data_IF_441346664616
#
_entry.id   IF_441346664616
#
_cell.length_a   1.000
_cell.length_b   1.000
_cell.length_c   1.000
_cell.angle_alpha   90.00
_cell.angle_beta   90.00
_cell.angle_gamma   90.00
#
_symmetry.space_group_name_H-M   'P 1'
#
loop_
_entity.id
_entity.type
_entity.pdbx_description
1 polymer ?
#
# COMPACT_ATOMS: atom_id res chain seq x y z
N UNK A 1 -34.55 -23.56 -1.01
CA UNK A 1 -33.03 -22.57 -1.69
C UNK A 1 -32.50 -22.00 -0.60
N UNK A 2 -31.46 -21.98 -0.23
CA UNK A 2 -30.47 -21.48 0.70
C UNK A 2 -29.74 -20.05 -0.64
N UNK A 3 -29.88 -18.83 -0.06
CA UNK A 3 -29.08 -17.75 -0.65
C UNK A 3 -27.49 -18.23 -0.23
N UNK A 4 -26.92 -18.38 -1.27
CA UNK A 4 -25.39 -18.51 -0.88
C UNK A 4 -25.12 -17.12 -1.07
N UNK A 5 -24.62 -16.68 0.16
CA UNK A 5 -24.25 -15.09 0.42
C UNK A 5 -22.56 -14.80 0.14
N UNK A 6 -22.21 -14.38 -0.90
CA UNK A 6 -20.55 -14.65 -1.08
C UNK A 6 -20.20 -13.50 -0.64
N UNK A 7 -19.26 -13.92 0.45
CA UNK A 7 -18.64 -12.97 1.19
C UNK A 7 -17.16 -12.69 0.51
N UNK A 8 -17.25 -11.74 -0.23
CA UNK A 8 -15.90 -11.42 -1.19
C UNK A 8 -15.05 -10.99 -0.05
N UNK A 9 -13.81 -12.27 0.73
CA UNK A 9 -13.21 -12.04 1.84
C UNK A 9 -12.11 -11.03 0.73
N UNK A 10 -12.01 -9.47 1.91
CA UNK A 10 -10.96 -8.59 1.62
C UNK A 10 -9.80 -9.10 1.43
N UNK A 11 -8.60 -8.99 0.37
CA UNK A 11 -7.00 -9.51 0.63
C UNK A 11 -6.19 -8.20 1.69
N UNK A 12 -5.47 -8.74 2.52
CA UNK A 12 -4.91 -7.63 3.07
C UNK A 12 -4.02 -7.82 3.04
N UNK A 13 -2.44 -7.38 2.97
CA UNK A 13 -1.23 -7.57 3.21
C UNK A 13 -0.57 -6.15 3.58
N UNK A 14 0.06 -6.50 4.63
CA UNK A 14 1.15 -5.42 5.12
C UNK A 14 2.68 -6.11 5.31
N UNK A 15 3.34 -4.51 5.77
CA UNK A 15 4.90 -4.73 5.59
C UNK A 15 5.28 -3.60 6.64
N UNK A 16 5.90 -4.54 7.79
CA UNK A 16 5.98 -3.78 9.05
C UNK A 16 7.90 -3.12 8.81
N UNK A 17 8.36 -2.19 9.07
CA UNK A 17 9.96 -1.99 9.32
C UNK A 17 9.92 -1.50 11.11
N UNK A 18 10.63 -1.97 11.42
CA UNK A 18 11.17 -1.60 12.56
C UNK A 18 10.52 -1.16 14.36
N UNK A 19 9.28 -1.66 13.90
CA UNK A 19 7.99 -1.23 15.02
C UNK A 19 7.51 0.12 14.43
N UNK A 20 8.66 1.02 13.49
CA UNK A 20 8.01 2.35 13.75
C UNK A 20 6.93 2.56 12.37
N UNK A 21 7.49 1.73 11.72
CA UNK A 21 6.73 2.54 10.16
C UNK A 21 5.79 0.77 9.63
N UNK A 22 4.72 1.12 9.40
CA UNK A 22 3.85 0.09 8.62
C UNK A 22 3.52 0.31 7.41
N UNK A 23 2.99 -0.13 6.13
CA UNK A 23 2.67 -0.11 5.27
C UNK A 23 1.87 -1.56 5.11
N UNK A 24 0.33 -0.98 4.72
CA UNK A 24 -0.90 -2.02 4.29
C UNK A 24 -1.64 -1.73 3.37
N UNK A 25 -1.87 -2.84 2.66
CA UNK A 25 -2.77 -2.74 1.46
C UNK A 25 -4.03 -3.56 1.68
N UNK A 26 -5.12 -2.90 1.74
CA UNK A 26 -6.21 -4.09 1.31
C UNK A 26 -7.04 -4.06 0.75
N UNK A 27 -7.72 -4.75 0.17
CA UNK A 27 -8.52 -4.71 -1.63
C UNK A 27 -10.21 -5.44 -1.02
N UNK A 28 -11.19 -4.66 -1.25
CA UNK A 28 -12.21 -4.75 -1.69
C UNK A 28 -12.72 -5.37 -2.62
N UNK A 29 -12.17 -4.77 -4.11
CA UNK A 29 -12.25 -4.97 -5.32
C UNK A 29 -10.85 -4.47 -5.89
N UNK A 30 -10.94 -4.76 -7.28
CA UNK A 30 -10.17 -4.10 -8.01
C UNK A 30 -10.01 -2.81 -8.34
N UNK A 31 -11.13 -1.94 -8.45
CA UNK A 31 -11.83 -0.75 -8.28
C UNK A 31 -11.40 0.05 -6.91
N UNK A 32 -11.40 -1.28 -6.05
CA UNK A 32 -11.01 0.18 -4.41
C UNK A 32 -10.16 -1.09 -3.35
N UNK A 33 -8.93 -0.71 -3.78
CA UNK A 33 -7.73 -0.51 -3.26
C UNK A 33 -7.55 0.34 -2.17
N UNK A 34 -7.12 -0.14 -0.60
CA UNK A 34 -7.03 0.72 0.48
C UNK A 34 -5.24 0.81 1.19
N UNK A 35 -5.15 2.11 0.69
CA UNK A 35 -3.46 2.14 1.42
C UNK A 35 -3.27 2.65 2.52
N UNK A 36 -2.52 2.51 3.12
CA UNK A 36 -2.23 2.78 4.76
C UNK A 36 -0.74 2.88 5.11
N UNK A 37 -0.51 3.81 5.55
CA UNK A 37 0.91 4.21 6.03
C UNK A 37 0.60 4.73 7.47
N UNK A 38 1.27 3.73 8.44
CA UNK A 38 1.21 3.77 9.67
C UNK A 38 2.54 4.25 10.05
N UNK A 39 2.58 5.23 11.00
CA UNK A 39 3.40 5.51 11.86
C UNK A 39 3.48 5.16 13.50
N UNK A 40 4.59 4.92 14.46
CA UNK A 40 4.20 4.67 15.84
C UNK A 40 3.15 5.26 16.73
N UNK A 41 2.81 6.50 16.32
CA UNK A 41 1.72 7.45 16.98
C UNK A 41 0.76 7.85 15.97
N UNK A 42 0.87 7.71 14.57
CA UNK A 42 -0.19 8.63 13.79
C UNK A 42 -0.09 7.92 12.46
N UNK A 43 -1.21 7.21 11.83
CA UNK A 43 -1.68 6.66 10.41
C UNK A 43 -2.06 7.92 9.40
N UNK A 44 -2.00 7.60 8.15
CA UNK A 44 -2.77 8.29 7.09
C UNK A 44 -3.11 7.13 6.35
N UNK A 45 -4.26 7.27 6.21
CA UNK A 45 -5.65 6.17 5.41
C UNK A 45 -5.63 6.80 3.88
N UNK A 46 -5.84 6.31 2.88
CA UNK A 46 -5.82 6.85 1.78
C UNK A 46 -6.74 6.01 0.89
N UNK A 47 -8.01 6.07 0.44
CA UNK A 47 -8.45 5.32 0.03
C UNK A 47 -8.05 5.36 -2.02
N UNK A 48 -8.08 4.42 -3.03
CA UNK A 48 -7.73 5.12 -4.29
C UNK A 48 -7.49 3.84 -5.00
N UNK A 49 -7.78 3.93 -6.17
CA UNK A 49 -8.03 3.17 -7.53
C UNK A 49 -6.47 2.00 -7.40
N UNK A 50 -6.68 0.83 -7.77
CA UNK A 50 -5.59 -0.22 -7.75
C UNK A 50 -4.46 0.32 -9.24
N UNK A 51 -4.55 0.63 -9.77
CA UNK A 51 -3.75 1.29 -10.77
C UNK A 51 -3.40 2.52 -10.57
N UNK A 52 -3.88 3.53 -9.76
CA UNK A 52 -3.35 4.68 -9.39
C UNK A 52 -2.53 4.02 -7.87
N UNK A 53 -2.57 3.54 -7.05
CA UNK A 53 -1.70 2.97 -6.50
C UNK A 53 -0.39 2.23 -6.83
N UNK A 54 -0.65 1.34 -7.96
CA UNK A 54 0.54 1.01 -8.57
C UNK A 54 1.60 2.49 -9.41
N UNK A 55 0.97 2.98 -10.06
CA UNK A 55 1.51 3.83 -10.36
C UNK A 55 2.51 4.67 -9.44
N UNK A 56 1.85 5.30 -8.36
CA UNK A 56 2.57 6.09 -6.98
C UNK A 56 3.61 4.87 -6.66
N UNK A 57 3.25 3.84 -6.54
CA UNK A 57 4.23 2.88 -5.97
C UNK A 57 5.76 2.78 -7.03
N UNK A 58 5.24 2.54 -7.86
CA UNK A 58 6.32 2.79 -9.33
C UNK A 58 7.22 4.08 -9.03
N UNK A 59 6.10 4.67 -9.27
CA UNK A 59 6.80 6.66 -8.70
C UNK A 59 7.37 6.39 -7.47
N UNK A 60 7.45 6.02 -6.68
CA UNK A 60 8.12 6.25 -5.42
C UNK A 60 9.76 5.25 -5.39
N UNK A 61 9.50 3.84 -6.09
CA UNK A 61 10.61 3.59 -6.68
C UNK A 61 11.38 4.05 -7.25
N UNK A 62 11.27 5.14 -8.68
CA UNK A 62 12.08 6.01 -9.38
C UNK A 62 12.84 7.01 -8.60
N UNK A 63 12.08 7.43 -7.78
CA UNK A 63 12.88 8.59 -6.54
C UNK A 63 13.23 7.72 -5.99
N UNK A 64 13.49 7.27 -4.92
CA UNK A 64 13.92 5.96 -4.19
C UNK A 64 15.47 6.20 -4.62
N UNK A 65 15.45 5.12 -6.32
CA UNK A 65 16.90 4.82 -7.20
C UNK A 65 17.86 5.91 -7.40
N UNK A 66 16.66 7.15 -7.61
CA UNK A 66 17.52 8.18 -7.95
C UNK A 66 18.42 8.82 -6.71
N UNK A 67 17.76 9.33 -5.48
CA UNK A 67 18.29 9.71 -4.40
C UNK A 67 19.29 8.54 -3.70
N UNK A 68 19.56 7.14 -4.06
CA UNK A 68 20.20 6.46 -3.83
C UNK A 68 21.61 6.54 -4.47
N UNK A 69 21.54 6.64 -6.28
CA UNK A 69 22.63 7.16 -7.22
C UNK A 69 22.94 8.43 -7.18
N UNK A 70 22.07 9.19 -6.44
CA UNK A 70 23.02 11.02 -5.97
C UNK A 70 23.97 10.16 -4.63
N UNK A 71 23.16 9.50 -3.48
CA UNK A 71 24.27 9.23 -2.42
C UNK A 71 25.41 8.73 -2.65
N UNK A 72 25.55 7.77 -3.77
CA UNK A 72 26.60 6.66 -4.17
C UNK A 72 27.44 7.12 -5.49
N UNK A 73 27.82 8.80 -5.40
CA UNK A 73 28.97 9.23 -5.76
C UNK A 73 29.94 9.62 -4.89
N UNK A 74 30.17 9.08 -5.04
CA UNK A 74 31.90 8.94 -4.56
C UNK A 74 33.07 9.07 -5.73
#
# INVERSE_FOLDING_TARGET
>A
MGRVRVVKRAAVTALTFDDRLSFEISGESLERVRFKVFSSSEGIEVDMEAETLLYLLDRLRFIAESVISELGVE
#
